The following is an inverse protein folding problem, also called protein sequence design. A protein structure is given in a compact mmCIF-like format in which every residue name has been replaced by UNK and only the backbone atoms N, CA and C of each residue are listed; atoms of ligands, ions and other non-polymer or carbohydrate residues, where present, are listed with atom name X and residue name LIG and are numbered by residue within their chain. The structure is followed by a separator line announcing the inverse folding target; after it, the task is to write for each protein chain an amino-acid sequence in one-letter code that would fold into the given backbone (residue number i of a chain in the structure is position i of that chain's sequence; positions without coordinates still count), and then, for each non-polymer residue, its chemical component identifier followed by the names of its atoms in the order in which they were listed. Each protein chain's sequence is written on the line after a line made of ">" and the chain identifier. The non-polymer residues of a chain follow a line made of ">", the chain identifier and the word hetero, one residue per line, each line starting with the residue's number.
data_IF_162365635899
#
_entry.id   IF_162365635899
#
_cell.length_a   1.000
_cell.length_b   1.000
_cell.length_c   1.000
_cell.angle_alpha   90.00
_cell.angle_beta   90.00
_cell.angle_gamma   90.00
#
_symmetry.space_group_name_H-M   'P 1'
#
loop_
_entity.id
_entity.type
_entity.pdbx_description
1 polymer ?
#
# COMPACT_ATOMS: atom_id res chain seq x y z
N UNK A 1 18.88 -8.86 20.43
CA UNK A 1 17.57 -9.39 20.34
C UNK A 1 17.23 -9.64 19.00
N UNK A 2 17.19 -11.50 18.80
CA UNK A 2 16.58 -12.35 17.60
C UNK A 2 14.86 -12.50 17.83
N UNK A 3 14.61 -11.91 16.55
CA UNK A 3 12.96 -12.40 16.67
C UNK A 3 12.12 -11.56 16.04
N UNK A 4 12.27 -10.60 15.00
CA UNK A 4 11.42 -9.83 14.46
C UNK A 4 11.51 -9.91 12.90
N UNK A 5 10.94 -10.64 12.18
CA UNK A 5 11.48 -11.11 11.17
C UNK A 5 10.76 -9.84 10.15
N UNK A 6 11.04 -9.46 8.73
CA UNK A 6 10.73 -8.62 7.86
C UNK A 6 9.54 -8.36 7.87
N UNK A 7 8.75 -7.49 8.02
CA UNK A 7 7.23 -7.40 8.00
C UNK A 7 6.58 -6.89 6.55
N UNK A 8 5.95 -7.49 6.03
CA UNK A 8 5.78 -7.21 4.50
C UNK A 8 4.27 -6.46 4.86
N UNK A 9 4.42 -4.95 4.33
CA UNK A 9 2.85 -4.36 4.40
C UNK A 9 2.64 -3.54 2.87
N UNK A 10 1.39 -3.87 2.71
CA UNK A 10 0.48 -3.49 1.80
C UNK A 10 -0.02 -1.74 2.12
N UNK A 11 -0.06 -0.84 1.35
CA UNK A 11 -0.68 0.40 1.96
C UNK A 11 -1.95 0.37 0.76
N UNK A 12 -3.46 -0.05 1.69
CA UNK A 12 -4.67 -0.23 0.37
C UNK A 12 -5.59 1.29 1.44
N UNK A 13 -5.40 2.87 0.43
CA UNK A 13 -6.30 3.67 0.82
C UNK A 13 -6.72 4.48 -0.21
N UNK A 14 -7.96 4.61 -0.47
CA UNK A 14 -8.49 5.75 -1.51
C UNK A 14 -7.91 7.02 -1.39
N UNK A 15 -7.43 7.66 -0.42
CA UNK A 15 -7.26 8.99 -0.17
C UNK A 15 -5.35 8.82 -0.35
N UNK A 16 -5.08 9.76 -1.41
CA UNK A 16 -3.66 9.41 -1.64
C UNK A 16 -2.47 10.22 -0.57
N UNK A 17 -3.59 10.82 0.25
CA UNK A 17 -2.59 11.71 1.51
C UNK A 17 -2.60 10.62 2.70
N UNK A 18 -3.54 9.83 2.83
CA UNK A 18 -3.58 8.92 3.93
C UNK A 18 -2.32 7.97 3.28
N UNK A 19 -2.39 7.99 2.29
CA UNK A 19 -1.37 6.71 1.86
C UNK A 19 0.02 7.21 2.17
N UNK A 20 0.25 8.40 1.78
CA UNK A 20 1.89 9.31 1.98
C UNK A 20 1.82 9.22 3.49
N UNK A 21 1.24 9.95 4.12
CA UNK A 21 1.27 9.89 5.55
C UNK A 21 1.76 8.50 6.30
N UNK A 22 1.14 7.30 6.42
CA UNK A 22 1.35 5.95 6.72
C UNK A 22 2.74 5.32 5.79
N UNK A 23 3.00 5.88 4.75
CA UNK A 23 4.13 5.23 4.23
C UNK A 23 5.57 6.01 4.88
N UNK A 24 5.69 7.58 5.51
CA UNK A 24 6.42 8.06 6.43
C UNK A 24 5.92 7.60 7.44
N UNK A 25 5.43 7.34 8.15
CA UNK A 25 5.45 6.69 9.60
C UNK A 25 5.85 5.55 9.64
N UNK A 26 5.67 4.79 8.51
CA UNK A 26 5.89 3.18 8.49
C UNK A 26 7.40 2.59 8.45
N UNK A 27 8.04 3.82 7.31
CA UNK A 27 9.37 4.00 7.20
C UNK A 27 10.25 3.70 8.03
N UNK A 28 9.69 4.57 9.45
CA UNK A 28 10.90 4.54 10.34
C UNK A 28 11.13 3.49 11.33
N UNK A 29 9.95 2.53 10.83
CA UNK A 29 10.20 0.97 11.43
C UNK A 29 11.28 0.28 10.43
N UNK A 30 12.46 -0.15 11.24
CA UNK A 30 13.62 -1.09 10.65
C UNK A 30 12.74 -2.34 10.39
N UNK A 31 11.91 -2.96 10.82
CA UNK A 31 11.40 -4.06 10.41
C UNK A 31 10.11 -4.13 9.45
N UNK A 32 10.11 -3.24 9.19
CA UNK A 32 8.95 -2.77 7.74
C UNK A 32 9.93 -2.95 6.57
N UNK A 33 8.73 -3.31 5.88
CA UNK A 33 8.68 -3.37 4.20
C UNK A 33 7.44 -3.43 3.60
N UNK A 34 7.89 -1.99 3.35
CA UNK A 34 6.38 -1.80 1.84
C UNK A 34 6.80 -2.35 0.49
N UNK A 35 5.76 -3.14 0.40
CA UNK A 35 5.42 -4.11 -0.66
C UNK A 35 5.27 -3.25 -2.08
N UNK A 36 4.18 -2.08 -2.10
CA UNK A 36 3.45 -1.89 -2.98
C UNK A 36 2.54 -0.54 -2.67
N UNK A 37 2.38 0.17 -3.35
CA UNK A 37 0.56 0.91 -3.39
C UNK A 37 -0.27 0.65 -3.90
N UNK A 38 -1.25 0.26 -4.04
CA UNK A 38 -2.24 -0.14 -5.18
C UNK A 38 -2.65 0.88 -6.07
N UNK A 39 -2.21 0.94 -7.67
CA UNK A 39 -2.74 1.62 -8.81
C UNK A 39 -3.86 1.43 -9.24
N UNK A 40 -5.05 1.83 -8.27
CA UNK A 40 -6.26 2.43 -8.86
C UNK A 40 -6.54 2.28 -10.00
N UNK A 41 -6.47 1.08 -10.18
CA UNK A 41 -6.88 1.15 -12.42
C UNK A 41 -8.00 1.23 -11.84
N UNK A 42 -8.93 2.50 -12.52
CA UNK A 42 -10.25 2.21 -12.93
C UNK A 42 -10.44 1.63 -14.17
N UNK A 43 -11.11 -0.10 -13.28
CA UNK A 43 -11.38 -0.58 -14.87
C UNK A 43 -12.91 0.26 -15.08
N UNK A 44 -12.15 0.62 -16.36
CA UNK A 44 -13.18 1.13 -17.05
C UNK A 44 -14.24 -0.04 -17.63
N UNK A 45 -15.55 0.88 -17.47
CA UNK A 45 -16.86 -0.33 -17.81
C UNK A 45 -16.67 -0.80 -18.91
N UNK A 46 -16.38 -1.67 -19.49
CA UNK A 46 -16.31 -2.59 -20.85
C UNK A 46 -17.94 -2.89 -20.57
N UNK A 47 -18.83 -1.71 -21.35
CA UNK A 47 -19.67 -2.06 -21.50
C UNK A 47 -20.11 -1.81 -23.59
N UNK A 48 -19.26 -3.27 -23.44
CA UNK A 48 -19.59 -3.93 -25.32
C UNK A 48 -20.93 -4.76 -25.05
N UNK A 49 -22.47 -4.88 -24.68
CA UNK A 49 -22.67 -5.86 -24.85
C UNK A 49 -24.68 -5.02 -24.50
N UNK A 50 -24.86 -4.32 -25.32
CA UNK A 50 -26.86 -4.58 -25.31
C UNK A 50 -27.16 -3.92 -26.65
#
# INVERSE_FOLDING_TARGET
>A
MEGRGMIKVLIVDDEPLARENLRVFLQEQSDIEIVGEPMFKRRGRDRRGA
#
